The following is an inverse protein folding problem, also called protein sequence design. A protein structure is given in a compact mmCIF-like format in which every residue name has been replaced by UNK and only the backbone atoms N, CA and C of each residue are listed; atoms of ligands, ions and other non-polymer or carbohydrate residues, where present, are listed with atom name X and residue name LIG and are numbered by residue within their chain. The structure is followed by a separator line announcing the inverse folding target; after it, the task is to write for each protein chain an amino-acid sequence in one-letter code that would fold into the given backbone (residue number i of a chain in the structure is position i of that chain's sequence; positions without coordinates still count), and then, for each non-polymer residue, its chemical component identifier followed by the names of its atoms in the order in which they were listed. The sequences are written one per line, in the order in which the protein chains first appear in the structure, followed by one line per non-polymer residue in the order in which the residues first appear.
data_IF_370511549692
#
_entry.id   IF_370511549692
#
_cell.length_a   1.000
_cell.length_b   1.000
_cell.length_c   1.000
_cell.angle_alpha   90.00
_cell.angle_beta   90.00
_cell.angle_gamma   90.00
#
_symmetry.space_group_name_H-M   'P 1'
#
loop_
_entity.id
_entity.type
_entity.pdbx_description
1 polymer ?
#
# COMPACT_ATOMS: atom_id res chain seq x y z
N UNK A 1 -10.04 1.95 -1.05
CA UNK A 1 -10.57 1.53 0.19
C UNK A 1 -10.13 2.08 1.43
N UNK A 2 -8.76 2.45 1.85
CA UNK A 2 -7.88 3.45 2.20
C UNK A 2 -8.95 4.76 2.15
N UNK A 3 -8.79 5.45 1.10
CA UNK A 3 -9.11 6.79 1.24
C UNK A 3 -10.81 7.05 2.37
N UNK A 4 -11.15 6.29 2.35
CA UNK A 4 -12.37 6.08 3.50
C UNK A 4 -12.04 6.76 4.84
N UNK A 5 -11.11 6.07 5.19
CA UNK A 5 -10.61 6.37 6.55
C UNK A 5 -9.63 7.36 6.87
N UNK A 6 -9.50 7.95 6.20
CA UNK A 6 -8.37 8.93 5.83
C UNK A 6 -9.10 10.07 6.15
N UNK A 7 -11.00 10.05 5.25
CA UNK A 7 -11.74 11.71 5.26
C UNK A 7 -12.07 11.34 7.46
N UNK A 8 -12.12 10.49 7.63
CA UNK A 8 -12.80 10.69 8.98
C UNK A 8 -11.56 10.99 10.38
N UNK A 9 -10.29 10.76 10.05
CA UNK A 9 -9.33 10.99 10.72
C UNK A 9 -9.38 12.40 11.32
N UNK A 10 -8.82 13.16 12.89
CA UNK A 10 -8.33 14.33 12.86
C UNK A 10 -7.36 14.94 11.99
N UNK A 11 -7.68 16.34 11.70
CA UNK A 11 -6.58 16.80 10.91
C UNK A 11 -5.19 17.60 11.82
N UNK A 12 -4.83 16.92 12.89
CA UNK A 12 -3.55 17.23 13.44
C UNK A 12 -2.26 17.34 12.51
N UNK A 13 -1.14 17.88 13.07
CA UNK A 13 0.26 17.77 11.81
C UNK A 13 0.47 16.45 11.91
N UNK A 14 0.38 15.93 13.12
CA UNK A 14 1.27 14.42 12.75
C UNK A 14 -0.11 13.56 12.00
N UNK A 15 -0.81 13.85 12.02
CA UNK A 15 -2.08 12.79 11.27
C UNK A 15 -1.83 13.20 9.48
N UNK A 16 -1.26 14.47 9.27
CA UNK A 16 -1.37 15.04 7.79
C UNK A 16 -0.41 14.27 7.29
N UNK A 17 0.82 14.58 7.74
CA UNK A 17 2.00 13.84 7.76
C UNK A 17 1.83 12.33 7.27
N UNK A 18 1.60 11.34 8.41
CA UNK A 18 1.17 10.49 7.86
C UNK A 18 0.06 9.94 6.43
N UNK A 19 -0.91 10.79 6.85
CA UNK A 19 -1.69 10.18 5.75
C UNK A 19 -1.11 10.73 4.27
N UNK A 20 -0.77 11.88 4.15
CA UNK A 20 0.30 11.87 2.99
C UNK A 20 0.80 10.91 2.71
N UNK A 21 1.77 10.25 3.16
CA UNK A 21 2.81 9.22 3.20
C UNK A 21 2.00 7.99 2.61
N UNK A 22 0.35 7.77 3.30
CA UNK A 22 0.01 6.55 3.01
C UNK A 22 -1.03 6.75 1.21
N UNK A 23 -1.77 8.12 1.13
CA UNK A 23 -1.87 8.92 -0.25
C UNK A 23 -0.32 8.90 -1.18
N UNK A 24 0.22 8.70 -1.11
CA UNK A 24 1.51 8.51 -2.06
C UNK A 24 1.77 6.94 -2.71
N UNK A 25 2.14 6.18 -1.57
CA UNK A 25 2.22 5.27 -1.61
C UNK A 25 1.59 4.00 -2.26
N UNK A 26 -0.14 4.46 -1.75
CA UNK A 26 -1.48 3.60 -2.15
C UNK A 26 -1.08 4.28 -3.49
N UNK A 27 -1.00 5.01 -3.96
CA UNK A 27 -1.53 5.56 -5.73
C UNK A 27 -0.21 5.07 -6.25
N UNK A 28 1.05 5.30 -6.19
CA UNK A 28 2.05 4.70 -6.68
C UNK A 28 2.16 2.95 -7.05
N UNK A 29 1.89 2.34 -5.85
CA UNK A 29 1.05 0.93 -5.77
C UNK A 29 0.52 0.58 -6.92
N UNK A 30 -0.74 1.40 -6.91
CA UNK A 30 -1.47 1.28 -8.18
C UNK A 30 -1.29 1.81 -9.65
N UNK A 31 -0.55 2.73 -9.57
CA UNK A 31 0.27 3.39 -10.60
C UNK A 31 1.10 2.07 -11.16
N UNK A 32 1.90 1.28 -10.59
CA UNK A 32 3.38 0.52 -10.93
C UNK A 32 2.28 -0.94 -11.15
N UNK A 33 1.11 -1.08 -10.59
CA UNK A 33 0.13 -2.30 -10.66
C UNK A 33 -0.21 -2.10 -12.66
N UNK A 34 -1.10 -1.13 -12.85
CA UNK A 34 -1.09 -0.55 -14.66
C UNK A 34 0.11 -0.68 -15.25
N UNK A 35 1.23 -0.19 -15.11
CA UNK A 35 2.17 -0.02 -15.73
C UNK A 35 2.72 -1.33 -16.00
N UNK A 36 1.95 -2.68 -15.13
CA UNK A 36 2.78 -3.89 -15.19
C UNK A 36 1.74 -4.67 -16.13
N UNK A 37 0.47 -4.47 -16.02
CA UNK A 37 -0.27 -4.44 -17.17
C UNK A 37 0.46 -4.21 -18.84
N UNK A 38 0.57 -2.83 -18.74
CA UNK A 38 1.70 -2.43 -20.13
C UNK A 38 2.93 -2.99 -20.63
N UNK A 39 3.25 -3.87 -19.96
CA UNK A 39 5.44 -3.89 -19.58
C UNK A 39 5.28 -4.86 -20.91
N UNK A 40 6.05 -4.40 -21.51
CA UNK A 40 7.10 -5.00 -23.02
C UNK A 40 7.65 -6.48 -23.26
N UNK A 41 8.78 -6.46 -21.30
CA UNK A 41 8.98 -7.71 -21.42
C UNK A 41 9.06 -7.82 -19.75
N UNK A 42 9.04 -8.96 -19.52
CA UNK A 42 9.36 -10.01 -18.13
C UNK A 42 10.20 -9.27 -17.31
N UNK A 43 11.00 -8.92 -17.70
CA UNK A 43 11.79 -7.98 -16.33
C UNK A 43 11.64 -6.60 -16.40
N UNK A 44 10.68 -6.23 -17.53
CA UNK A 44 10.06 -4.81 -17.04
C UNK A 44 8.83 -5.38 -16.14
N UNK A 45 8.50 -5.80 -16.04
CA UNK A 45 6.92 -7.02 -15.24
C UNK A 45 7.65 -7.01 -14.17
N UNK A 46 8.98 -7.22 -13.43
CA UNK A 46 8.98 -7.68 -12.64
C UNK A 46 10.08 -6.61 -11.70
N UNK A 47 9.92 -5.33 -12.35
CA UNK A 47 10.59 -4.37 -12.21
C UNK A 47 9.09 -3.33 -11.47
N UNK A 48 7.97 -3.31 -12.40
CA UNK A 48 6.77 -3.07 -11.69
C UNK A 48 6.49 -3.08 -11.03
N UNK A 49 5.94 -4.80 -10.36
CA UNK A 49 5.73 -5.16 -9.29
C UNK A 49 6.71 -5.21 -8.30
N UNK A 50 7.76 -5.50 -8.23
CA UNK A 50 9.08 -5.12 -7.48
C UNK A 50 8.99 -4.02 -6.63
N UNK A 51 8.30 -3.07 -7.47
CA UNK A 51 8.09 -1.48 -6.60
C UNK A 51 6.41 -1.54 -6.51
N UNK A 52 5.41 -2.42 -6.96
CA UNK A 52 4.71 -2.43 -6.39
C UNK A 52 4.66 -2.95 -4.66
N UNK A 53 5.32 -4.07 -4.45
CA UNK A 53 5.68 -4.90 -3.23
C UNK A 53 6.02 -3.99 -2.39
N UNK A 54 7.44 -2.66 -2.79
CA UNK A 54 7.77 -2.20 -1.98
C UNK A 54 6.90 -1.01 -1.30
N UNK A 55 5.64 -0.33 -2.03
CA UNK A 55 5.16 0.44 -2.18
C UNK A 55 3.88 -0.38 -0.69
N UNK A 56 3.71 -1.18 -1.41
CA UNK A 56 2.72 -2.04 -0.36
C UNK A 56 2.82 -2.35 1.15
N UNK A 57 4.13 -2.42 1.45
CA UNK A 57 5.07 -2.74 2.47
C UNK A 57 5.10 -1.11 3.33
N UNK A 58 5.41 -0.10 2.40
CA UNK A 58 5.42 1.28 3.01
C UNK A 58 3.95 1.70 3.41
N UNK A 59 2.94 1.24 2.89
CA UNK A 59 1.72 1.27 3.26
C UNK A 59 0.88 0.68 4.62
N UNK A 60 1.39 -0.84 4.28
CA UNK A 60 1.28 -1.30 6.05
C UNK A 60 2.07 -0.57 6.75
N UNK A 61 2.98 0.11 6.93
CA UNK A 61 4.35 0.58 8.03
C UNK A 61 3.28 1.57 8.34
N UNK A 62 2.44 2.90 7.45
CA UNK A 62 2.41 4.01 7.54
C UNK A 62 0.81 3.97 8.25
N UNK A 63 0.39 2.81 8.21
CA UNK A 63 -1.14 2.55 8.13
C UNK A 63 -1.05 1.71 9.92
N UNK A 64 -0.37 0.91 10.20
CA UNK A 64 0.12 0.94 11.51
C UNK A 64 0.32 2.12 11.97
N UNK A 65 1.36 2.94 11.66
CA UNK A 65 1.14 4.29 12.54
C UNK A 65 0.02 5.39 12.87
N UNK A 66 -0.89 5.33 11.98
CA UNK A 66 -1.88 6.16 11.85
C UNK A 66 -2.89 5.72 12.87
N UNK A 67 -3.01 4.15 12.86
CA UNK A 67 -3.62 3.76 13.75
C UNK A 67 -3.32 3.27 15.66
N UNK A 68 -1.78 3.61 15.74
CA UNK A 68 -1.46 4.03 17.09
C UNK A 68 -1.90 5.52 17.25
N UNK A 69 -1.80 6.44 16.38
CA UNK A 69 -2.07 7.74 16.38
C UNK A 69 -3.22 7.58 16.86
N UNK A 70 -4.36 7.11 16.28
CA UNK A 70 -6.00 7.23 16.36
C UNK A 70 -6.28 5.99 16.62
N UNK A 71 -6.79 5.84 17.94
CA UNK A 71 -7.89 4.54 18.56
C UNK A 71 -9.00 4.52 18.30
N UNK A 72 -9.66 5.45 17.81
CA UNK A 72 -11.03 5.25 17.78
C UNK A 72 -10.51 4.69 16.00
N UNK A 73 -9.34 4.35 15.42
CA UNK A 73 -9.21 4.00 13.76
C UNK A 73 -8.99 2.74 14.20
N UNK A 74 -9.42 2.11 15.31
CA UNK A 74 -8.27 0.61 15.62
C UNK A 74 -9.02 -0.06 14.50
N UNK A 75 -9.93 -0.40 14.93
CA UNK A 75 -10.98 -1.69 14.17
C UNK A 75 -11.05 -1.35 12.65
N UNK A 76 -11.31 -0.75 12.03
CA UNK A 76 -10.80 -0.22 10.27
C UNK A 76 -9.97 0.05 9.98
N UNK A 77 -8.70 0.76 10.89
CA UNK A 77 -7.38 0.10 10.41
C UNK A 77 -6.80 -1.10 10.63
N UNK A 78 -6.96 -2.14 11.54
CA UNK A 78 -6.34 -3.46 11.60
C UNK A 78 -7.39 -4.12 10.02
N UNK A 79 -8.49 -4.02 9.29
CA UNK A 79 -8.74 -4.56 8.50
C UNK A 79 -8.05 -4.01 7.57
N UNK A 80 -7.39 -3.07 7.28
CA UNK A 80 -6.94 -2.04 5.93
C UNK A 80 -5.39 -3.32 5.91
N UNK A 81 -4.71 -3.28 7.18
CA UNK A 81 -3.90 -3.26 7.35
C UNK A 81 -3.40 -4.68 6.61
N UNK A 82 -4.57 -5.90 7.28
CA UNK A 82 -4.53 -7.34 6.72
C UNK A 82 -4.91 -7.34 5.03
N UNK A 83 -5.74 -6.04 4.75
CA UNK A 83 -5.82 -6.29 3.24
C UNK A 83 -4.21 -6.28 3.04
N UNK A 84 -3.80 -4.96 3.50
CA UNK A 84 -2.40 -4.52 3.05
C UNK A 84 -1.28 -6.18 2.69
N UNK A 85 -1.57 -6.53 3.75
CA UNK A 85 -0.79 -7.84 4.00
C UNK A 85 -1.08 -8.86 3.05
N UNK A 86 -2.55 -9.44 2.49
CA UNK A 86 -2.88 -10.06 1.46
C UNK A 86 -2.09 -9.63 0.21
N UNK A 87 -2.23 -7.93 -0.03
CA UNK A 87 -1.88 -7.52 -1.72
C UNK A 87 -0.30 -8.49 -1.66
N UNK A 88 0.56 -7.74 0.00
CA UNK A 88 1.79 -8.14 -0.69
C UNK A 88 2.53 -9.90 -0.40
N UNK A 89 1.10 -10.60 -0.16
CA UNK A 89 1.63 -12.09 -0.24
C UNK A 89 1.23 -12.62 -1.75
N UNK A 90 0.26 -11.70 -2.67
CA UNK A 90 -0.27 -11.84 -3.70
C UNK A 90 0.76 -11.49 -4.89
N UNK A 91 1.53 -10.35 -4.33
CA UNK A 91 2.04 -9.41 -5.35
C UNK A 91 3.45 -10.56 -5.50
N UNK A 92 4.12 -10.92 -4.09
CA UNK A 92 5.51 -11.84 -4.00
C UNK A 92 5.00 -12.96 -4.50
N UNK A 93 4.02 -13.55 -4.33
CA UNK A 93 3.59 -14.52 -5.74
C UNK A 93 3.78 -14.53 -6.78
N UNK A 94 3.55 -13.67 -7.22
CA UNK A 94 3.38 -13.03 -8.86
C UNK A 94 4.37 -12.77 -9.22
N UNK A 95 5.49 -11.80 -8.40
CA UNK A 95 7.18 -11.93 -8.66
C UNK A 95 8.10 -13.35 -8.47
N UNK A 96 7.39 -14.23 -7.99
CA UNK A 96 8.20 -15.70 -7.42
C UNK A 96 7.83 -16.80 -8.79
N UNK A 97 6.55 -16.22 -8.76
CA UNK A 97 6.21 -17.17 -10.56
C UNK A 97 6.52 -16.31 -11.11
N UNK A 98 6.68 -15.32 -11.87
CA UNK A 98 7.76 -14.80 -12.73
C UNK A 98 8.87 -14.73 -13.04
N UNK A 99 10.11 -15.27 -11.88
CA UNK A 99 10.83 -15.81 -11.83
C UNK A 99 11.56 -17.02 -12.23
N UNK A 100 10.46 -18.22 -11.73
CA UNK A 100 10.63 -19.29 -12.47
C UNK A 100 10.52 -19.34 -14.15
#
# INVERSE_FOLDING_TARGET
MVIKIIRYLPRTEENLVVIKQILRSVTSMGANSQEADGASSKKDFLHCFTTVRKEAKETEFWLKLIVELNLKAQVSGRKLIEECRQIIAIVSKIISNTRN
#
